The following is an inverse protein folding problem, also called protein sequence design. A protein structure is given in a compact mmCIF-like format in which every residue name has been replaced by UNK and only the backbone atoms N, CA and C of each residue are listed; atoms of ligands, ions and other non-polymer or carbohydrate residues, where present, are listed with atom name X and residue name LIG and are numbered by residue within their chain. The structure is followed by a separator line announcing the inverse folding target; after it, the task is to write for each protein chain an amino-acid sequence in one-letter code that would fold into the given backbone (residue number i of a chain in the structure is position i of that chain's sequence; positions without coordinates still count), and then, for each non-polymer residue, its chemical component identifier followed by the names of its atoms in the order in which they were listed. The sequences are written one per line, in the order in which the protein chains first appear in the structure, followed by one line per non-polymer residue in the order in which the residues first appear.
data_IF_699765408027
#
_entry.id   IF_699765408027
#
_cell.length_a   1.000
_cell.length_b   1.000
_cell.length_c   1.000
_cell.angle_alpha   90.00
_cell.angle_beta   90.00
_cell.angle_gamma   90.00
#
_symmetry.space_group_name_H-M   'P 1'
#
loop_
_entity.id
_entity.type
_entity.pdbx_description
1 polymer ?
#
# COMPACT_ATOMS: atom_id res chain seq x y z
N UNK A 1 31.67 -45.75 -26.12
CA UNK A 1 30.28 -44.63 -25.90
C UNK A 1 30.50 -44.02 -24.87
N UNK A 2 31.10 -42.78 -25.53
CA UNK A 2 31.45 -41.46 -24.54
C UNK A 2 30.19 -40.83 -24.12
N UNK A 3 29.97 -40.36 -22.99
CA UNK A 3 28.73 -39.69 -22.75
C UNK A 3 29.13 -38.12 -22.95
N UNK A 4 29.39 -37.59 -24.14
CA UNK A 4 29.06 -36.31 -24.19
C UNK A 4 27.90 -35.69 -23.49
N UNK A 5 28.21 -35.16 -21.94
CA UNK A 5 27.40 -34.42 -20.64
C UNK A 5 27.48 -33.41 -21.40
N UNK A 6 26.09 -32.94 -21.97
CA UNK A 6 25.70 -31.68 -22.44
C UNK A 6 26.01 -30.67 -21.44
N UNK A 7 27.05 -29.92 -21.97
CA UNK A 7 26.94 -28.53 -20.77
C UNK A 7 25.88 -27.97 -21.30
N UNK A 8 25.02 -27.22 -20.75
CA UNK A 8 23.93 -26.21 -20.92
C UNK A 8 24.76 -25.42 -21.34
N UNK A 9 24.01 -24.64 -22.50
CA UNK A 9 25.34 -23.60 -23.28
C UNK A 9 25.31 -21.96 -22.62
N UNK A 10 24.26 -22.16 -21.27
CA UNK A 10 24.18 -21.19 -20.53
C UNK A 10 25.18 -20.70 -19.41
N UNK A 11 25.67 -22.23 -19.07
CA UNK A 11 27.04 -22.66 -18.16
C UNK A 11 28.34 -21.82 -18.95
N UNK A 12 28.19 -21.79 -19.80
CA UNK A 12 29.99 -21.15 -20.62
C UNK A 12 29.90 -19.87 -20.64
N UNK A 13 29.07 -18.86 -20.67
CA UNK A 13 29.15 -17.56 -20.27
C UNK A 13 29.44 -17.29 -18.94
N UNK A 14 30.23 -16.30 -18.72
CA UNK A 14 31.13 -15.99 -17.46
C UNK A 14 29.99 -14.90 -16.94
N UNK A 15 29.97 -14.84 -15.40
CA UNK A 15 28.89 -14.75 -14.58
C UNK A 15 28.33 -12.82 -14.57
N UNK A 16 29.46 -12.08 -15.70
CA UNK A 16 29.16 -11.00 -15.95
C UNK A 16 28.18 -10.81 -17.10
N UNK A 17 28.50 -11.77 -17.78
CA UNK A 17 27.21 -12.17 -18.88
C UNK A 17 25.68 -12.42 -18.02
N UNK A 18 25.80 -13.31 -17.33
CA UNK A 18 24.92 -13.93 -16.85
C UNK A 18 23.97 -12.91 -15.71
N UNK A 19 24.78 -11.36 -15.25
CA UNK A 19 23.99 -11.10 -14.57
C UNK A 19 23.92 -9.79 -15.38
N UNK A 20 23.91 -9.57 -16.56
CA UNK A 20 23.76 -8.33 -17.08
C UNK A 20 22.49 -8.66 -17.93
N UNK A 21 22.39 -10.34 -18.21
CA UNK A 21 21.09 -10.74 -18.55
C UNK A 21 19.91 -10.59 -17.59
N UNK A 22 20.65 -10.99 -16.32
CA UNK A 22 19.18 -11.42 -15.37
C UNK A 22 19.25 -9.44 -14.66
N UNK A 23 19.75 -8.88 -15.06
CA UNK A 23 19.36 -7.11 -14.37
C UNK A 23 18.44 -6.51 -15.63
N UNK A 24 18.30 -7.25 -16.71
CA UNK A 24 16.99 -6.56 -17.64
C UNK A 24 16.03 -7.96 -17.01
N UNK A 25 15.80 -8.31 -15.97
CA UNK A 25 14.45 -9.37 -16.09
C UNK A 25 13.86 -8.43 -14.57
N UNK A 26 12.90 -9.38 -13.74
CA UNK A 26 12.29 -9.06 -12.68
C UNK A 26 13.10 -9.30 -11.77
N UNK A 27 12.66 -8.91 -10.45
CA UNK A 27 13.74 -9.74 -9.13
C UNK A 27 13.20 -10.68 -8.81
N UNK A 28 11.85 -11.08 -9.32
CA UNK A 28 10.97 -12.65 -9.20
C UNK A 28 11.79 -13.40 -10.01
N UNK A 29 12.38 -12.95 -11.09
CA UNK A 29 12.61 -13.78 -12.08
C UNK A 29 14.39 -14.05 -11.75
N UNK A 30 15.32 -13.13 -10.89
CA UNK A 30 16.61 -13.45 -10.73
C UNK A 30 16.49 -14.00 -9.51
N UNK A 31 15.43 -14.31 -8.75
CA UNK A 31 15.34 -15.16 -7.68
C UNK A 31 14.90 -16.82 -8.56
N UNK A 32 14.09 -16.52 -9.51
CA UNK A 32 13.81 -18.12 -10.13
C UNK A 32 15.28 -18.29 -10.59
N UNK A 33 16.27 -17.80 -11.43
CA UNK A 33 17.32 -17.58 -11.97
C UNK A 33 18.40 -18.90 -11.21
N UNK A 34 18.20 -18.16 -9.97
CA UNK A 34 19.44 -18.10 -8.72
C UNK A 34 19.19 -19.75 -8.27
N UNK A 35 18.16 -20.35 -8.56
CA UNK A 35 17.91 -21.79 -8.28
C UNK A 35 17.91 -22.56 -9.01
N UNK A 36 18.46 -22.09 -10.45
CA UNK A 36 18.92 -23.13 -11.66
C UNK A 36 20.26 -23.90 -11.56
N UNK A 37 21.33 -22.63 -11.06
CA UNK A 37 22.55 -23.37 -11.18
C UNK A 37 23.21 -22.78 -10.04
N UNK A 38 24.66 -22.75 -10.10
CA UNK A 38 25.61 -22.08 -8.61
C UNK A 38 25.94 -20.84 -9.85
N UNK A 39 26.13 -20.84 -11.06
CA UNK A 39 26.57 -19.67 -11.71
C UNK A 39 25.45 -18.68 -11.92
N UNK A 40 24.45 -19.06 -11.88
CA UNK A 40 23.16 -17.98 -11.70
C UNK A 40 22.87 -17.66 -10.53
N UNK A 41 23.40 -18.56 -9.52
CA UNK A 41 22.85 -18.09 -8.09
C UNK A 41 23.95 -16.93 -8.11
N UNK A 42 25.43 -17.16 -8.13
CA UNK A 42 26.46 -16.58 -8.05
C UNK A 42 25.93 -14.69 -8.90
N UNK A 43 25.63 -15.03 -9.56
CA UNK A 43 25.45 -13.63 -11.32
C UNK A 43 24.27 -13.21 -10.45
N UNK A 44 23.54 -13.55 -9.59
CA UNK A 44 22.48 -13.04 -9.61
C UNK A 44 22.52 -12.19 -7.88
N UNK A 45 23.64 -12.17 -7.29
CA UNK A 45 24.09 -11.73 -6.21
C UNK A 45 24.78 -10.34 -6.33
N UNK A 46 25.18 -9.89 -7.49
CA UNK A 46 25.87 -9.05 -7.84
C UNK A 46 25.36 -7.55 -7.60
N UNK A 47 25.59 -6.76 -7.34
CA UNK A 47 24.80 -5.26 -6.63
C UNK A 47 24.48 -4.88 -8.29
N UNK A 48 25.07 -4.50 -9.44
CA UNK A 48 24.94 -4.29 -10.33
C UNK A 48 23.47 -4.73 -10.86
N UNK A 49 22.82 -6.03 -10.59
CA UNK A 49 21.50 -6.77 -11.00
C UNK A 49 20.62 -5.74 -10.00
N UNK A 50 20.72 -5.74 -8.70
CA UNK A 50 19.52 -5.30 -7.86
C UNK A 50 19.55 -3.09 -7.43
N UNK A 51 20.49 -2.89 -8.14
CA UNK A 51 20.66 -1.55 -8.92
C UNK A 51 19.80 -0.86 -9.65
N UNK A 52 19.45 -2.07 -11.02
CA UNK A 52 18.25 -2.07 -12.05
C UNK A 52 16.86 -2.39 -11.42
N UNK A 53 16.79 -3.34 -9.65
CA UNK A 53 15.71 -3.40 -9.47
C UNK A 53 14.95 -2.40 -8.70
N UNK A 54 16.15 -1.73 -8.22
CA UNK A 54 15.78 -0.23 -7.02
C UNK A 54 15.33 0.63 -8.29
N UNK A 55 14.21 1.72 -7.54
CA UNK A 55 14.18 2.84 -8.32
C UNK A 55 15.17 3.91 -8.88
N UNK A 56 15.43 4.38 -10.04
CA UNK A 56 16.39 5.24 -9.80
C UNK A 56 16.78 6.70 -9.04
N UNK A 57 15.62 6.99 -8.22
CA UNK A 57 15.23 7.62 -7.10
C UNK A 57 15.63 7.26 -5.83
N UNK A 58 16.28 5.92 -5.55
CA UNK A 58 16.32 5.62 -4.49
C UNK A 58 17.32 6.20 -3.25
N UNK A 59 18.14 6.94 -3.88
CA UNK A 59 19.13 7.32 -2.76
C UNK A 59 18.15 8.68 -2.04
N UNK A 60 17.58 9.49 -2.90
CA UNK A 60 16.75 10.75 -2.71
C UNK A 60 15.66 10.12 -1.33
N UNK A 61 14.86 9.24 -1.87
CA UNK A 61 13.94 8.38 -0.50
C UNK A 61 14.48 8.37 0.39
N UNK A 62 15.26 7.48 0.50
CA UNK A 62 16.56 6.93 1.59
C UNK A 62 16.87 8.34 2.55
N UNK A 63 16.93 9.65 1.71
CA UNK A 63 17.31 10.82 2.43
C UNK A 63 16.37 11.43 3.16
N UNK A 64 15.28 11.18 2.70
CA UNK A 64 13.20 11.41 3.09
C UNK A 64 13.31 10.79 4.91
N UNK A 65 13.74 9.38 4.87
CA UNK A 65 13.54 8.65 5.69
C UNK A 65 13.54 8.77 6.92
N UNK A 66 12.96 9.01 8.13
CA UNK A 66 13.28 9.26 9.51
C UNK A 66 14.15 8.95 10.40
N UNK A 67 14.63 7.56 9.92
CA UNK A 67 15.50 6.45 10.17
C UNK A 67 16.42 6.28 9.57
N UNK A 68 17.59 5.84 9.77
CA UNK A 68 19.12 5.25 9.01
C UNK A 68 18.54 3.63 8.36
N UNK A 69 18.79 3.93 6.97
CA UNK A 69 18.81 3.17 6.37
C UNK A 69 19.53 2.42 6.47
N UNK A 70 20.57 1.59 6.97
CA UNK A 70 21.57 0.56 6.84
C UNK A 70 21.64 -0.94 6.16
N UNK A 71 22.62 -0.84 4.92
CA UNK A 71 22.79 -1.72 4.30
C UNK A 71 23.99 -1.84 3.86
N UNK A 72 24.33 -4.01 3.50
CA UNK A 72 25.70 -3.32 3.12
C UNK A 72 25.65 -4.10 1.94
N UNK A 73 24.82 -4.52 1.07
CA UNK A 73 24.22 -4.63 -0.16
C UNK A 73 22.98 -4.00 -1.12
N UNK A 74 22.77 -4.23 -2.57
CA UNK A 74 21.98 -3.52 -3.23
C UNK A 74 20.90 -4.55 -2.84
N UNK A 75 21.13 -6.08 -3.12
CA UNK A 75 19.94 -7.04 -2.45
C UNK A 75 19.62 -6.54 -1.18
N UNK A 76 20.67 -6.25 -0.05
CA UNK A 76 20.02 -6.28 1.27
C UNK A 76 18.85 -4.82 0.94
N UNK A 77 19.24 -3.80 0.65
CA UNK A 77 18.16 -2.70 0.75
C UNK A 77 17.23 -3.24 -0.11
N UNK A 78 16.96 -3.56 -1.57
CA UNK A 78 15.86 -3.99 -2.17
C UNK A 78 15.08 -4.78 -1.06
N UNK A 79 15.16 -5.66 -0.50
CA UNK A 79 14.35 -6.73 0.41
C UNK A 79 14.03 -5.96 2.08
N UNK A 80 15.30 -5.14 2.56
CA UNK A 80 14.60 -4.13 3.18
C UNK A 80 13.37 -3.39 3.23
N UNK A 81 13.47 -2.71 1.91
CA UNK A 81 12.26 -2.48 1.09
C UNK A 81 11.30 -2.78 1.34
N UNK A 82 11.69 -3.92 1.12
CA UNK A 82 10.34 -4.83 0.73
C UNK A 82 9.68 -5.03 1.74
N UNK A 83 10.40 -5.98 2.79
CA UNK A 83 9.74 -6.00 3.98
C UNK A 83 9.34 -5.29 4.89
N UNK A 84 10.03 -3.79 5.05
CA UNK A 84 10.32 -3.09 6.44
C UNK A 84 9.27 -1.70 5.75
N UNK A 85 8.18 -1.00 5.82
CA UNK A 85 8.17 0.50 5.93
C UNK A 85 9.06 1.26 6.07
N UNK A 86 9.62 2.21 5.55
CA UNK A 86 9.84 3.47 6.22
C UNK A 86 9.27 4.32 6.00
N UNK A 87 9.77 5.10 6.82
CA UNK A 87 8.71 6.42 6.98
C UNK A 87 9.56 7.97 6.63
N UNK A 88 8.85 8.23 5.93
CA UNK A 88 9.10 9.55 5.03
C UNK A 88 8.58 10.84 5.46
N UNK A 89 9.00 12.00 5.38
CA UNK A 89 8.75 13.62 5.42
C UNK A 89 7.64 13.70 6.67
N UNK A 90 8.82 13.50 8.48
CA UNK A 90 7.63 13.56 9.40
C UNK A 90 6.85 12.31 9.78
N UNK A 91 7.22 11.34 9.12
CA UNK A 91 6.31 10.27 9.66
C UNK A 91 4.91 10.36 9.15
N UNK A 92 4.90 10.95 7.80
CA UNK A 92 3.11 11.22 7.27
C UNK A 92 2.59 10.34 6.34
N UNK A 93 4.01 9.70 5.15
CA UNK A 93 4.63 9.05 4.15
C UNK A 93 5.02 8.03 4.38
N UNK A 94 4.47 6.56 4.38
CA UNK A 94 5.23 5.46 4.10
C UNK A 94 5.63 5.06 3.14
N UNK A 95 7.09 4.49 2.84
CA UNK A 95 7.35 3.75 1.20
C UNK A 95 7.74 2.31 1.87
N UNK A 96 7.25 1.52 1.00
CA UNK A 96 7.73 -0.06 0.46
C UNK A 96 8.12 -0.05 -1.17
N UNK A 97 8.63 -1.34 -1.80
CA UNK A 97 9.06 -1.71 -2.15
C UNK A 97 7.83 -2.72 -2.53
N UNK A 98 7.25 -3.10 -3.73
CA UNK A 98 6.63 -4.79 -3.89
C UNK A 98 7.77 -5.31 -4.35
N UNK A 99 7.97 -6.40 -3.61
CA UNK A 99 8.46 -7.61 -3.78
C UNK A 99 9.00 -7.78 -4.94
N UNK A 100 7.61 -8.16 -6.05
CA UNK A 100 7.88 -9.22 -7.03
C UNK A 100 8.33 -8.37 -8.11
N UNK A 101 8.02 -6.98 -8.15
CA UNK A 101 8.44 -6.34 -9.34
C UNK A 101 9.03 -4.81 -9.30
N UNK A 102 9.96 -4.59 -7.94
CA UNK A 102 10.32 -3.60 -7.55
C UNK A 102 9.57 -1.98 -7.69
N UNK A 103 8.23 -1.95 -8.17
CA UNK A 103 7.56 -1.07 -8.53
C UNK A 103 7.23 -0.57 -6.86
N UNK A 104 6.97 1.16 -7.03
CA UNK A 104 7.27 1.61 -5.67
C UNK A 104 6.02 1.85 -4.86
N UNK A 105 5.64 1.82 -3.52
CA UNK A 105 4.43 1.33 -2.75
C UNK A 105 4.26 2.67 -2.21
N UNK A 106 3.30 3.82 -2.08
CA UNK A 106 3.11 4.41 -0.63
C UNK A 106 2.10 4.50 -0.30
N UNK A 107 2.37 5.05 0.93
CA UNK A 107 0.88 5.04 2.28
C UNK A 107 0.56 6.39 2.82
N UNK A 108 -0.43 6.92 2.77
CA UNK A 108 -0.62 8.53 3.66
C UNK A 108 -1.10 7.99 4.55
N UNK A 109 -0.54 8.51 5.57
CA UNK A 109 -1.08 8.69 7.44
C UNK A 109 -2.14 9.83 7.46
N UNK A 110 -2.88 9.76 8.15
CA UNK A 110 -4.25 10.81 8.79
C UNK A 110 -3.84 11.83 8.44
N UNK A 111 -2.92 12.47 9.29
CA UNK A 111 -2.66 13.68 8.68
C UNK A 111 -1.96 13.85 7.42
N UNK A 112 -1.66 12.99 6.61
CA UNK A 112 -1.56 13.99 5.02
C UNK A 112 -2.62 13.79 4.29
N UNK A 113 -4.02 13.11 4.69
CA UNK A 113 -5.23 13.52 4.18
C UNK A 113 -5.82 14.58 5.09
N UNK A 114 -6.71 15.28 3.62
CA UNK A 114 -7.68 16.00 4.05
C UNK A 114 -8.95 15.66 4.40
N UNK A 115 -9.10 15.48 5.78
CA UNK A 115 -10.74 15.50 6.26
C UNK A 115 -11.44 16.38 6.73
N UNK A 116 -12.85 15.80 6.37
CA UNK A 116 -14.06 17.48 6.62
C UNK A 116 -13.77 16.91 8.34
N UNK A 117 -13.78 18.50 9.16
CA UNK A 117 -13.76 18.73 10.34
C UNK A 117 -13.06 18.11 10.95
N UNK A 118 -11.52 17.32 10.72
CA UNK A 118 -10.70 16.74 10.78
C UNK A 118 -10.10 17.11 12.36
N UNK A 119 -10.03 18.71 12.29
CA UNK A 119 -9.09 19.49 13.64
C UNK A 119 -10.83 19.63 14.56
N UNK A 120 -11.91 19.29 14.36
CA UNK A 120 -13.23 19.52 15.28
C UNK A 120 -12.90 18.57 16.55
N UNK A 121 -12.59 18.47 17.44
CA UNK A 121 -12.83 17.70 19.00
C UNK A 121 -14.12 16.78 19.18
N UNK A 122 -15.01 17.63 18.56
CA UNK A 122 -16.97 16.68 18.46
C UNK A 122 -16.73 15.64 17.81
N UNK A 123 -16.03 15.77 16.51
CA UNK A 123 -16.05 14.89 15.50
C UNK A 123 -15.11 13.33 15.44
N UNK A 124 -14.02 14.34 15.60
CA UNK A 124 -12.57 13.74 15.36
C UNK A 124 -11.78 13.61 16.64
N UNK A 125 -10.97 12.70 16.94
CA UNK A 125 -10.13 12.20 17.68
C UNK A 125 -8.76 12.00 17.41
N UNK A 126 -7.67 12.53 17.64
CA UNK A 126 -6.53 11.76 16.81
C UNK A 126 -5.61 11.54 18.44
N UNK A 127 -5.49 10.21 17.98
CA UNK A 127 -4.60 9.00 18.87
C UNK A 127 -3.85 8.21 18.35
N UNK A 128 -3.08 7.73 18.88
CA UNK A 128 -2.05 6.52 18.51
C UNK A 128 -2.42 5.25 18.88
N UNK A 129 -2.76 4.24 17.65
CA UNK A 129 -3.11 2.77 17.24
C UNK A 129 -1.32 1.89 17.33
N UNK A 130 -1.00 0.97 18.18
CA UNK A 130 -0.26 -0.02 18.92
C UNK A 130 -0.01 -0.78 17.43
N UNK A 131 -0.99 -1.28 16.69
CA UNK A 131 -0.69 -1.39 15.34
C UNK A 131 -1.04 -0.59 13.94
N UNK A 132 -0.73 0.84 14.12
CA UNK A 132 -0.42 1.43 13.15
C UNK A 132 0.99 1.91 13.08
N UNK A 133 1.45 2.22 11.45
CA UNK A 133 2.81 2.17 11.40
C UNK A 133 3.29 3.62 11.24
N UNK A 134 1.75 4.58 11.71
CA UNK A 134 1.51 6.14 11.77
C UNK A 134 1.77 6.46 13.40
N UNK A 135 2.34 7.44 13.60
CA UNK A 135 2.36 7.77 15.38
C UNK A 135 0.69 8.46 15.32
N UNK A 136 0.30 9.01 14.84
CA UNK A 136 -0.94 9.55 14.66
C UNK A 136 -2.38 8.56 13.77
N UNK A 137 -3.75 8.69 14.38
CA UNK A 137 -4.83 7.96 13.59
C UNK A 137 -5.88 8.90 14.19
N UNK A 138 -6.73 9.09 12.72
CA UNK A 138 -7.67 9.72 13.37
C UNK A 138 -9.41 8.97 13.16
N UNK A 139 -9.35 9.23 14.42
CA UNK A 139 -10.84 8.63 15.55
C UNK A 139 -11.94 9.19 14.88
N UNK A 140 -12.61 9.13 14.22
CA UNK A 140 -14.40 9.37 13.94
C UNK A 140 -14.89 9.57 14.96
N UNK A 141 -15.75 10.20 15.91
CA UNK A 141 -16.01 10.34 17.26
C UNK A 141 -17.68 10.05 16.36
N UNK A 142 -18.49 11.02 15.55
CA UNK A 142 -20.04 11.01 15.00
C UNK A 142 -19.96 11.91 14.14
N UNK A 143 -20.42 11.75 12.84
CA UNK A 143 -21.07 12.89 11.91
C UNK A 143 -22.41 12.06 11.09
N UNK A 144 -23.15 13.26 10.15
CA UNK A 144 -24.27 12.77 9.54
C UNK A 144 -23.05 12.36 8.21
N UNK A 145 -22.35 12.68 7.77
CA UNK A 145 -21.98 12.28 6.39
C UNK A 145 -20.29 12.94 6.04
N UNK A 146 -19.35 12.27 5.57
CA UNK A 146 -17.63 12.12 5.92
C UNK A 146 -17.41 11.85 4.38
N UNK A 147 -16.38 13.20 4.43
CA UNK A 147 -15.57 13.08 2.88
C UNK A 147 -13.76 12.97 3.51
N UNK A 148 -13.26 12.47 2.99
CA UNK A 148 -11.85 11.99 3.06
C UNK A 148 -11.41 12.07 1.57
N UNK A 149 -9.76 12.76 1.49
CA UNK A 149 -9.28 13.50 0.50
C UNK A 149 -7.95 13.05 0.59
N UNK A 150 -7.22 12.41 -0.57
CA UNK A 150 -5.79 12.73 -0.86
C UNK A 150 -5.03 12.74 -1.47
N UNK A 151 -4.11 13.52 -1.85
CA UNK A 151 -3.45 13.87 -2.99
C UNK A 151 -1.79 13.42 -2.79
N UNK A 152 -1.07 13.04 -4.24
CA UNK A 152 -0.20 12.60 -4.21
C UNK A 152 0.38 13.15 -5.58
N UNK A 153 1.53 13.36 -5.51
CA UNK A 153 2.38 13.89 -6.79
C UNK A 153 2.76 12.38 -7.74
N UNK A 154 2.24 12.74 -9.07
CA UNK A 154 2.50 11.47 -9.69
C UNK A 154 3.73 11.18 -10.30
N UNK A 155 4.59 11.99 -10.15
CA UNK A 155 6.43 11.71 -10.05
C UNK A 155 6.86 10.90 -9.22
N UNK A 156 6.54 10.85 -7.99
CA UNK A 156 6.51 9.99 -6.98
C UNK A 156 6.20 8.35 -7.55
N UNK A 157 5.45 8.42 -8.74
CA UNK A 157 4.76 6.95 -8.71
C UNK A 157 5.71 6.25 -9.60
N UNK A 158 6.20 4.68 -9.71
CA UNK A 158 6.57 3.74 -10.78
C UNK A 158 6.03 4.38 -12.51
N UNK A 159 6.96 4.96 -13.28
CA UNK A 159 5.88 5.17 -14.39
C UNK A 159 5.85 3.51 -15.02
N UNK A 160 4.65 3.46 -16.25
CA UNK A 160 4.22 2.31 -16.48
C UNK A 160 3.27 1.48 -15.74
N UNK A 161 3.11 1.37 -14.34
CA UNK A 161 1.98 1.03 -13.66
C UNK A 161 1.15 1.40 -12.86
N UNK A 162 -0.13 0.27 -13.18
CA UNK A 162 -1.47 0.32 -12.76
C UNK A 162 -1.22 0.17 -11.23
N UNK A 163 -1.99 1.24 -10.69
CA UNK A 163 -1.86 1.43 -9.55
C UNK A 163 -3.18 1.41 -9.00
N UNK A 164 -3.21 0.53 -7.89
CA UNK A 164 -4.67 0.07 -7.19
C UNK A 164 -4.59 1.47 -5.16
N UNK A 165 -5.52 1.96 -5.51
CA UNK A 165 -5.63 2.55 -4.07
C UNK A 165 -6.89 1.92 -3.14
N UNK A 166 -6.60 1.64 -2.04
CA UNK A 166 -7.25 1.33 -0.81
C UNK A 166 -7.44 2.14 0.28
N UNK A 167 -8.26 2.25 0.93
CA UNK A 167 -8.66 2.89 2.60
C UNK A 167 -8.66 1.60 3.44
N UNK A 168 -7.70 1.61 4.16
CA UNK A 168 -7.65 0.71 5.44
C UNK A 168 -8.20 1.85 6.09
N UNK A 169 -8.67 1.12 7.37
CA UNK A 169 -9.33 1.04 8.85
C UNK A 169 -9.63 0.19 10.02
N UNK A 170 -9.67 0.61 10.56
CA UNK A 170 -9.62 -0.36 11.91
C UNK A 170 -11.51 0.43 12.37
N UNK A 171 -12.44 -0.39 12.29
CA UNK A 171 -13.91 -0.21 12.83
C UNK A 171 -13.52 -0.79 14.55
N UNK A 172 -14.11 0.59 15.03
CA UNK A 172 -14.18 0.14 16.47
C UNK A 172 -15.47 -0.87 16.60
N UNK A 173 -15.42 -1.85 17.61
CA UNK A 173 -15.99 -3.21 18.66
C UNK A 173 -17.40 -2.17 18.24
N UNK A 174 -18.00 -0.92 18.67
CA UNK A 174 -19.22 -0.46 18.12
C UNK A 174 -19.09 0.38 17.13
N UNK A 175 -19.48 0.12 16.05
CA UNK A 175 -19.91 1.28 14.45
C UNK A 175 -20.76 1.16 14.19
N UNK A 176 -21.63 2.03 13.20
CA UNK A 176 -22.74 2.18 12.78
C UNK A 176 -22.81 2.99 11.44
N UNK A 177 -23.75 2.90 10.37
CA UNK A 177 -23.86 4.14 9.67
C UNK A 177 -22.89 3.47 8.21
N UNK A 178 -22.44 3.13 8.09
CA UNK A 178 -20.98 1.90 7.15
C UNK A 178 -21.96 0.98 6.37
N UNK A 179 -23.56 0.75 6.66
CA UNK A 179 -24.12 -0.15 5.76
C UNK A 179 -24.57 0.43 4.52
N UNK A 180 -24.09 1.24 4.31
CA UNK A 180 -24.75 1.87 3.13
C UNK A 180 -22.90 1.84 2.39
N UNK A 181 -23.32 1.90 1.09
CA UNK A 181 -21.90 2.00 0.08
C UNK A 181 -21.69 3.28 0.17
N UNK A 182 -20.20 3.03 0.25
CA UNK A 182 -19.79 4.95 0.06
C UNK A 182 -19.42 5.44 -1.49
N UNK A 183 -19.57 6.56 -1.36
CA UNK A 183 -18.78 6.74 -2.89
C UNK A 183 -16.87 7.12 -2.79
N UNK A 184 -16.74 6.41 -3.22
CA UNK A 184 -14.75 6.91 -3.49
C UNK A 184 -14.38 6.69 -4.84
N UNK A 185 -13.58 7.74 -5.37
CA UNK A 185 -13.45 8.41 -6.98
C UNK A 185 -11.33 8.56 -6.74
N UNK A 186 -11.09 7.96 -7.77
CA UNK A 186 -9.58 8.53 -8.41
C UNK A 186 -9.63 8.86 -9.00
N UNK A 187 -8.73 9.92 -9.46
CA UNK A 187 -8.16 10.37 -10.71
C UNK A 187 -7.46 11.43 -10.77
N UNK A 188 -6.86 12.04 -12.14
CA UNK A 188 -5.83 13.22 -12.28
C UNK A 188 -6.15 14.60 -12.08
N UNK A 189 -5.90 15.44 -11.10
CA UNK A 189 -5.76 16.68 -11.13
C UNK A 189 -4.98 17.00 -11.33
N UNK A 190 -5.53 18.19 -12.02
CA UNK A 190 -4.54 19.32 -13.48
C UNK A 190 -4.42 20.44 -12.63
N UNK A 191 -3.24 20.90 -11.96
CA UNK A 191 -2.66 21.91 -11.71
C UNK A 191 -3.19 23.60 -12.58
N UNK A 192 -4.63 24.41 -12.20
CA UNK A 192 -4.80 25.28 -12.62
C UNK A 192 -5.77 25.60 -13.99
N UNK A 193 -6.89 24.50 -14.36
CA UNK A 193 -7.53 24.52 -15.14
C UNK A 193 -8.64 24.13 -14.00
N UNK A 194 -9.78 24.79 -14.34
CA UNK A 194 -11.43 24.55 -13.92
C UNK A 194 -11.79 24.37 -14.65
N UNK A 195 -12.33 23.05 -15.38
CA UNK A 195 -13.41 22.81 -16.12
C UNK A 195 -12.80 21.66 -17.34
N UNK A 196 -11.65 21.12 -16.76
CA UNK A 196 -11.15 19.76 -17.53
C UNK A 196 -11.76 18.57 -17.60
N UNK A 197 -12.56 17.81 -18.23
CA UNK A 197 -13.39 16.98 -17.93
C UNK A 197 -12.47 16.06 -16.72
N UNK A 198 -12.75 15.95 -15.54
CA UNK A 198 -11.76 15.22 -14.99
C UNK A 198 -12.42 13.55 -15.10
N UNK A 199 -11.39 12.54 -15.79
CA UNK A 199 -11.56 11.35 -15.95
C UNK A 199 -11.32 10.67 -14.76
N UNK A 200 -12.51 10.48 -13.33
CA UNK A 200 -12.95 9.97 -12.09
C UNK A 200 -13.23 8.46 -12.18
N UNK A 201 -12.81 7.49 -12.16
CA UNK A 201 -12.64 6.44 -11.84
C UNK A 201 -13.77 6.01 -10.52
N UNK A 202 -14.50 6.04 -10.47
CA UNK A 202 -15.83 6.40 -9.32
C UNK A 202 -16.08 4.78 -9.01
N UNK A 203 -15.76 4.40 -7.74
CA UNK A 203 -16.38 3.13 -7.43
C UNK A 203 -17.02 3.45 -6.16
N UNK A 204 -17.64 2.11 -5.42
CA UNK A 204 -18.54 2.39 -4.14
C UNK A 204 -17.92 1.05 -3.09
N UNK A 205 -17.50 1.31 -2.19
CA UNK A 205 -17.07 1.34 -0.98
C UNK A 205 -18.20 0.41 -0.28
N UNK A 206 -18.25 -1.12 -0.30
CA UNK A 206 -18.92 -1.38 0.73
C UNK A 206 -18.74 -2.66 1.65
N UNK A 207 -18.88 -2.50 2.98
CA UNK A 207 -18.17 -3.58 3.74
C UNK A 207 -18.74 -4.78 3.61
N UNK A 208 -17.96 -6.09 3.67
CA UNK A 208 -18.49 -7.12 3.53
C UNK A 208 -18.88 -7.59 4.97
N UNK A 209 -19.99 -7.75 5.08
CA UNK A 209 -20.94 -8.22 6.09
C UNK A 209 -20.75 -9.58 6.21
N UNK A 210 -19.98 -10.16 6.62
CA UNK A 210 -19.67 -11.34 7.25
C UNK A 210 -20.88 -12.05 8.28
N UNK A 211 -22.26 -11.28 8.13
CA UNK A 211 -23.26 -11.79 8.79
C UNK A 211 -24.37 -12.95 8.17
N UNK A 212 -24.60 -14.00 8.67
CA UNK A 212 -25.87 -14.65 8.45
C UNK A 212 -26.82 -14.26 8.61
N UNK A 213 -27.43 -13.47 7.83
CA UNK A 213 -29.32 -13.09 7.96
C UNK A 213 -30.08 -14.07 8.43
N UNK A 214 -30.32 -13.30 9.74
CA UNK A 214 -31.44 -14.44 10.48
C UNK A 214 -32.67 -14.46 9.70
N UNK A 215 -33.29 -15.60 9.74
CA UNK A 215 -34.56 -16.36 8.97
C UNK A 215 -35.77 -15.30 9.20
N UNK A 216 -36.32 -15.19 8.69
CA UNK A 216 -37.64 -13.81 8.65
C UNK A 216 -38.21 -15.18 9.89
N UNK A 217 -39.17 -14.37 10.85
CA UNK A 217 -40.44 -15.03 11.38
C UNK A 217 -40.35 -15.23 12.85
N UNK A 218 -40.70 -14.10 14.08
CA UNK A 218 -41.56 -14.30 14.70
C UNK A 218 -41.88 -13.22 15.32
N UNK A 219 -43.14 -12.84 15.63
CA UNK A 219 -43.98 -11.50 16.11
C UNK A 219 -43.45 -11.70 18.11
N UNK A 220 -43.25 -10.97 18.65
CA UNK A 220 -43.25 -10.47 20.13
C UNK A 220 -43.68 -8.55 20.26
N UNK A 221 -44.54 -8.33 20.91
CA UNK A 221 -44.96 -6.88 21.46
C UNK A 221 -43.96 -6.63 22.64
N UNK A 222 -44.05 -5.21 22.29
CA UNK A 222 -43.77 -4.40 23.13
C UNK A 222 -43.11 -4.21 24.66
N UNK A 223 -41.78 -3.41 25.15
CA UNK A 223 -42.06 -2.45 26.32
C UNK A 223 -41.59 -1.67 26.02
N UNK A 224 -42.21 -0.02 26.30
CA UNK A 224 -41.58 1.09 26.48
C UNK A 224 -40.50 1.10 27.63
N UNK A 225 -39.93 1.43 27.62
CA UNK A 225 -39.06 2.32 28.54
C UNK A 225 -38.25 3.66 28.45
N UNK A 226 -38.34 5.06 28.92
CA UNK A 226 -38.08 6.28 28.30
C UNK A 226 -36.46 6.98 28.19
N UNK A 227 -36.22 8.19 27.58
CA UNK A 227 -35.45 8.96 27.76
C UNK A 227 -33.99 8.45 28.21
N UNK A 228 -32.96 8.57 27.62
CA UNK A 228 -31.25 8.85 27.59
C UNK A 228 -30.34 8.09 27.54
N UNK A 229 -29.55 8.94 26.41
CA UNK A 229 -28.18 8.23 25.16
C UNK A 229 -28.29 6.79 24.85
N UNK A 230 -28.40 7.34 23.25
CA UNK A 230 -27.86 6.59 22.58
C UNK A 230 -26.46 6.05 22.34
N UNK A 231 -26.40 4.72 22.27
CA UNK A 231 -24.73 4.56 22.37
C UNK A 231 -23.84 4.77 20.89
N UNK A 232 -22.67 5.77 21.11
CA UNK A 232 -21.90 6.06 20.30
C UNK A 232 -20.78 5.25 19.62
N UNK A 233 -20.34 5.30 18.37
CA UNK A 233 -19.67 4.51 17.56
C UNK A 233 -18.53 5.18 16.70
N UNK A 234 -17.58 4.43 16.33
CA UNK A 234 -16.28 5.53 15.60
C UNK A 234 -15.58 4.37 14.81
N UNK A 235 -14.76 4.86 13.87
CA UNK A 235 -14.02 4.68 12.75
C UNK A 235 -12.49 4.95 13.10
N UNK A 236 -11.31 4.26 12.73
CA UNK A 236 -10.03 5.26 12.60
C UNK A 236 -9.50 4.26 11.50
N UNK A 237 -9.39 5.82 10.83
CA UNK A 237 -8.49 5.78 9.42
C UNK A 237 -6.85 5.12 9.26
N UNK A 238 -6.80 4.55 7.86
CA UNK A 238 -5.30 4.07 7.82
C UNK A 238 -5.27 4.27 6.01
N UNK A 239 -4.55 4.33 5.19
CA UNK A 239 -4.76 4.22 3.68
C UNK A 239 -3.76 3.34 2.84
N UNK A 240 -3.74 1.78 2.39
CA UNK A 240 -3.03 1.30 1.74
C UNK A 240 -2.62 1.13 0.23
N UNK A 241 -1.74 0.79 -0.38
CA UNK A 241 -1.95 0.41 -1.94
C UNK A 241 -1.42 -0.62 -1.64
N UNK A 242 -2.26 -1.98 -2.44
CA UNK A 242 -1.70 -3.40 -2.43
C UNK A 242 -2.40 -4.50 -3.33
N UNK A 243 -1.72 -4.11 -4.31
CA UNK A 243 -2.43 -5.16 -6.23
C UNK A 243 -2.99 -6.35 -5.85
N UNK A 244 -4.25 -6.41 -6.36
CA UNK A 244 -4.58 -7.34 -7.09
C UNK A 244 -5.35 -7.21 -8.84
N UNK A 245 -5.38 -8.12 -9.48
CA UNK A 245 -5.57 -7.99 -10.94
C UNK A 245 -6.98 -7.48 -11.14
N UNK A 246 -7.22 -6.71 -12.59
CA UNK A 246 -8.53 -6.62 -12.98
C UNK A 246 -7.91 -6.53 -15.02
N UNK A 247 -8.99 -7.93 -15.39
CA UNK A 247 -8.42 -8.60 -16.66
C UNK A 247 -8.68 -7.46 -17.45
#
# INVERSE_FOLDING_TARGET
MNRVSGVSGFSLLPEGCISEIIALTSPRDAGRASAISSAFKSAAEFDSVWEKFLPSDYPEIISRSVSPVVYSTKKELYFLLCDTPILLDGSNLSFMLNKWSGKKCYMLGARELSIVWGDTPDYWEWTSLPESRFPEVAELLRVCWLAIGGKMQTQMLSPKTTYAAYLVFKLAEWNHGLDVPSKASVGFVAEGQEGAEDSNHTVYLKLATDRPQPLRGLRRRAARQPNGRLPQKRIHLLWYGSTKYLD
#
